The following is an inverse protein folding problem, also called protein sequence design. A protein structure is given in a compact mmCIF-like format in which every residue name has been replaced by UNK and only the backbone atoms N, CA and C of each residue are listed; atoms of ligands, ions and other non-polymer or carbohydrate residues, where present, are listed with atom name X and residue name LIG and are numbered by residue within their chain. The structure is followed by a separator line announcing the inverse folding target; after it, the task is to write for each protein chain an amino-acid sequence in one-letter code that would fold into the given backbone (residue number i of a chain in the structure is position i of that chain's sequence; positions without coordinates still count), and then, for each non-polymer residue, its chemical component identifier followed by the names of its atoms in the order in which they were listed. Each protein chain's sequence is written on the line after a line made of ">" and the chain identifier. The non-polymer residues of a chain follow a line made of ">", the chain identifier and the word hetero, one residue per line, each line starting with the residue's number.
data_IF_081169914087
#
_entry.id   IF_081169914087
#
_cell.length_a   1.000
_cell.length_b   1.000
_cell.length_c   1.000
_cell.angle_alpha   90.00
_cell.angle_beta   90.00
_cell.angle_gamma   90.00
#
_symmetry.space_group_name_H-M   'P 1'
#
loop_
_entity.id
_entity.type
_entity.pdbx_description
1 polymer ?
#
# COMPACT_ATOMS: atom_id res chain seq x y z
N UNK A 1 3.21 15.43 -17.92
CA UNK A 1 1.90 15.21 -17.47
C UNK A 1 1.87 15.57 -15.66
N UNK A 2 0.71 16.06 -15.39
CA UNK A 2 0.70 16.35 -13.92
C UNK A 2 -0.13 15.92 -13.52
N UNK A 3 0.71 14.54 -12.92
CA UNK A 3 -0.64 14.07 -11.63
C UNK A 3 -0.35 15.09 -10.62
N UNK A 4 -2.09 15.32 -10.27
CA UNK A 4 -2.01 15.85 -9.04
C UNK A 4 -2.42 15.26 -8.46
N UNK A 5 -1.63 14.93 -7.28
CA UNK A 5 -1.26 14.75 -5.90
C UNK A 5 -2.06 15.44 -5.15
N UNK A 6 -3.10 15.03 -4.76
CA UNK A 6 -4.20 15.45 -4.13
C UNK A 6 -4.32 14.32 -2.81
N UNK A 7 -4.03 15.15 -1.71
CA UNK A 7 -4.02 14.41 -0.13
C UNK A 7 -5.79 13.79 0.06
N UNK A 8 -6.33 14.06 -0.70
CA UNK A 8 -7.88 14.26 -0.07
C UNK A 8 -8.51 12.96 -0.94
N UNK A 9 -7.71 12.18 -1.46
CA UNK A 9 -8.08 10.87 -2.10
C UNK A 9 -8.10 9.58 -0.77
N UNK A 10 -7.47 9.83 0.03
CA UNK A 10 -7.67 8.76 1.75
C UNK A 10 -8.06 9.96 2.74
N UNK A 11 -9.29 11.08 2.76
CA UNK A 11 -9.89 11.28 3.40
C UNK A 11 -9.45 11.50 4.74
N UNK A 12 -9.67 11.32 6.20
CA UNK A 12 -9.42 11.99 7.09
C UNK A 12 -8.09 10.93 7.62
N UNK A 13 -8.17 9.88 6.56
CA UNK A 13 -6.62 8.96 7.15
C UNK A 13 -5.51 9.85 6.07
N UNK A 14 -5.19 10.83 5.40
CA UNK A 14 -4.39 11.31 4.25
C UNK A 14 -3.56 12.11 6.04
N UNK A 15 -4.33 12.63 7.34
CA UNK A 15 -3.32 12.90 8.64
C UNK A 15 -2.29 11.39 9.13
N UNK A 16 -2.69 10.62 8.54
CA UNK A 16 -1.50 9.39 9.16
C UNK A 16 -0.36 9.45 8.21
N UNK A 17 0.71 9.65 8.82
CA UNK A 17 2.24 9.61 8.73
C UNK A 17 3.07 8.65 8.78
N UNK A 18 2.39 7.41 9.47
CA UNK A 18 3.05 6.47 9.19
C UNK A 18 2.01 4.84 9.22
N UNK A 19 2.51 3.87 9.30
CA UNK A 19 1.44 2.61 9.28
C UNK A 19 0.96 2.44 10.46
N UNK A 20 1.94 2.45 11.66
CA UNK A 20 1.63 2.26 13.13
C UNK A 20 0.41 3.31 13.23
N UNK A 21 0.01 4.51 13.10
CA UNK A 21 -0.95 5.31 12.99
C UNK A 21 -2.08 5.24 11.99
N UNK A 22 -2.13 4.99 10.60
CA UNK A 22 -3.21 4.25 10.33
C UNK A 22 -3.48 2.42 10.87
N UNK A 23 -3.06 1.72 11.64
CA UNK A 23 -3.35 0.56 12.33
C UNK A 23 -4.01 1.41 13.30
N UNK A 24 -3.66 2.72 14.24
CA UNK A 24 -4.35 2.82 15.45
C UNK A 24 -5.74 3.63 15.12
N UNK A 25 -5.45 4.16 13.57
CA UNK A 25 -7.25 4.45 13.20
C UNK A 25 -8.09 3.66 12.88
N UNK A 26 -7.42 2.50 12.53
CA UNK A 26 -8.27 1.12 12.78
C UNK A 26 -8.91 0.68 13.47
N UNK A 27 -8.27 0.60 14.57
CA UNK A 27 -8.29 0.56 15.88
C UNK A 27 -9.44 0.84 17.02
N UNK A 28 -9.04 2.50 16.18
CA UNK A 28 -10.47 3.43 17.27
C UNK A 28 -12.03 3.41 17.09
N UNK A 29 -12.12 1.91 16.34
CA UNK A 29 -13.58 1.82 15.38
C UNK A 29 -14.45 2.57 14.61
N UNK A 30 -13.06 3.41 14.40
CA UNK A 30 -13.78 4.41 13.02
C UNK A 30 -14.90 3.22 12.07
N UNK A 31 -15.89 4.14 11.40
CA UNK A 31 -16.64 3.57 10.57
C UNK A 31 -15.77 3.17 9.53
N UNK A 32 -16.08 1.71 8.80
CA UNK A 32 -15.70 0.84 7.72
C UNK A 32 -15.10 1.89 6.67
N UNK A 33 -15.39 2.71 6.13
CA UNK A 33 -15.10 3.60 5.36
C UNK A 33 -13.69 4.34 5.55
N UNK A 34 -13.92 4.76 6.76
CA UNK A 34 -12.74 5.70 7.25
C UNK A 34 -11.48 4.69 7.51
N UNK A 35 -11.94 2.93 8.22
CA UNK A 35 -11.11 1.93 8.07
C UNK A 35 -9.96 1.69 6.67
N UNK A 36 -11.20 1.39 5.72
CA UNK A 36 -10.85 1.08 4.52
C UNK A 36 -10.16 2.11 3.63
N UNK A 37 -10.12 3.79 3.94
CA UNK A 37 -9.41 4.70 3.68
C UNK A 37 -7.86 4.57 4.53
N UNK A 38 -7.49 3.94 5.53
CA UNK A 38 -6.71 3.83 6.33
C UNK A 38 -5.70 3.07 6.28
N UNK A 39 -6.48 1.67 5.65
CA UNK A 39 -5.52 0.70 5.42
C UNK A 39 -5.11 1.01 3.95
N UNK A 40 -5.68 1.54 2.94
CA UNK A 40 -4.95 1.88 1.63
C UNK A 40 -3.86 3.22 1.83
N UNK A 41 -4.21 4.08 2.78
CA UNK A 41 -3.03 4.62 2.85
C UNK A 41 -1.85 3.96 3.53
N UNK A 42 -2.36 3.36 4.68
CA UNK A 42 -0.85 2.73 5.25
C UNK A 42 -0.64 1.81 4.34
N UNK A 43 -1.15 1.43 3.39
CA UNK A 43 0.21 0.55 2.72
C UNK A 43 0.41 1.14 1.75
N UNK A 44 0.22 1.93 1.36
CA UNK A 44 0.85 3.28 0.63
C UNK A 44 2.15 3.97 0.95
N UNK A 45 1.92 4.73 2.21
CA UNK A 45 2.42 4.89 3.29
C UNK A 45 4.05 4.12 3.24
N UNK A 46 3.61 2.82 3.74
CA UNK A 46 4.58 1.55 4.17
C UNK A 46 5.44 1.30 2.97
N UNK A 47 4.89 1.29 1.58
CA UNK A 47 5.15 0.73 0.42
C UNK A 47 6.66 2.22 -0.09
N UNK A 48 5.41 3.56 0.10
CA UNK A 48 7.14 4.31 -0.19
C UNK A 48 8.32 4.78 0.93
N UNK A 49 8.20 4.33 2.10
CA UNK A 49 8.95 4.42 3.78
C UNK A 49 10.18 3.17 3.58
N UNK A 50 9.84 1.94 2.50
CA UNK A 50 10.63 0.93 2.31
C UNK A 50 11.46 1.16 1.55
N UNK A 51 11.12 1.95 0.01
CA UNK A 51 12.18 1.89 -0.85
C UNK A 51 13.38 2.32 -0.31
N UNK A 52 14.37 1.81 -0.88
CA UNK A 52 15.49 1.70 -0.25
C UNK A 52 16.43 2.62 -1.48
N UNK A 53 17.61 3.42 -1.10
CA UNK A 53 18.25 4.08 -2.52
C UNK A 53 18.90 2.87 -3.39
N UNK A 54 19.15 1.42 -3.00
CA UNK A 54 20.19 0.39 -3.88
C UNK A 54 18.83 0.08 -4.83
N UNK A 55 19.66 -0.31 -6.29
CA UNK A 55 18.76 -0.39 -7.42
C UNK A 55 18.90 -2.04 -7.88
N UNK A 56 18.88 -2.75 -6.76
CA UNK A 56 19.03 -4.48 -7.16
C UNK A 56 17.74 -4.60 -6.95
N UNK A 57 17.59 -5.94 -7.49
CA UNK A 57 16.34 -6.37 -7.67
C UNK A 57 15.70 -7.41 -6.33
N UNK A 58 16.42 -7.54 -5.06
CA UNK A 58 16.17 -8.06 -4.15
C UNK A 58 15.47 -6.85 -3.50
N UNK A 59 15.55 -5.31 -3.78
CA UNK A 59 14.89 -4.49 -3.33
C UNK A 59 13.62 -4.54 -3.81
N UNK A 60 13.00 -4.55 -4.93
CA UNK A 60 12.04 -4.51 -5.48
C UNK A 60 10.94 -5.86 -4.89
N UNK A 61 11.59 -6.91 -4.56
CA UNK A 61 10.96 -7.92 -3.96
C UNK A 61 11.26 -7.80 -2.45
N UNK A 62 11.52 -7.00 -1.64
CA UNK A 62 12.22 -6.91 -0.62
C UNK A 62 10.95 -5.52 0.13
N UNK A 63 10.51 -4.06 -0.87
CA UNK A 63 8.97 -4.06 -1.10
C UNK A 63 8.25 -4.39 -0.99
N UNK A 64 7.85 -5.64 -1.80
CA UNK A 64 6.75 -6.80 -1.77
C UNK A 64 6.77 -7.76 -0.53
N UNK A 65 7.66 -8.20 -0.08
CA UNK A 65 7.69 -8.61 1.31
C UNK A 65 7.15 -8.07 2.68
N UNK A 66 7.46 -6.40 2.65
CA UNK A 66 7.34 -5.13 3.23
C UNK A 66 5.98 -5.19 3.54
N UNK A 67 5.59 -5.11 1.88
CA UNK A 67 3.69 -4.80 2.13
C UNK A 67 3.10 -6.00 1.84
N UNK A 68 3.78 -7.10 2.06
CA UNK A 68 2.67 -8.12 2.82
C UNK A 68 2.67 -8.53 3.96
N UNK A 69 3.49 -7.78 4.74
CA UNK A 69 3.72 -7.70 6.10
C UNK A 69 2.84 -6.51 6.77
N UNK A 70 2.99 -5.51 5.99
CA UNK A 70 1.94 -4.08 6.27
C UNK A 70 0.62 -4.67 6.32
N UNK A 71 0.29 -5.32 5.43
CA UNK A 71 -1.05 -6.26 4.76
C UNK A 71 -1.61 -7.01 5.98
N UNK A 72 -1.08 -7.80 6.52
CA UNK A 72 -1.00 -8.56 7.89
C UNK A 72 -1.27 -8.18 8.78
N UNK A 73 -0.33 -6.63 9.37
CA UNK A 73 -0.73 -6.21 10.51
C UNK A 73 -2.11 -5.37 10.24
N UNK A 74 -2.19 -4.85 9.40
CA UNK A 74 -3.41 -3.58 9.35
C UNK A 74 -4.61 -4.66 9.39
N UNK A 75 -4.87 -6.11 8.62
CA UNK A 75 -5.38 -7.21 8.79
C UNK A 75 -5.91 -7.65 9.84
N UNK A 76 -4.61 -7.90 10.84
CA UNK A 76 -5.28 -8.39 12.49
C UNK A 76 -5.54 -6.94 13.35
N UNK A 77 -5.31 -5.64 13.03
CA UNK A 77 -5.82 -4.78 13.69
C UNK A 77 -7.38 -4.10 13.23
N UNK A 78 -7.85 -4.79 12.30
CA UNK A 78 -9.56 -4.98 11.89
C UNK A 78 -10.05 -6.01 12.17
N UNK A 79 -9.58 -7.05 12.97
CA UNK A 79 -10.11 -8.19 13.02
C UNK A 79 -10.66 -8.80 11.76
N UNK A 80 -9.96 -9.09 10.89
CA UNK A 80 -9.59 -9.43 9.55
C UNK A 80 -11.52 -8.87 9.16
N UNK A 81 -11.49 -7.70 9.31
CA UNK A 81 -12.81 -6.96 9.18
C UNK A 81 -12.89 -6.88 7.62
N UNK A 82 -13.68 -7.29 6.84
CA UNK A 82 -14.08 -7.38 5.11
C UNK A 82 -13.59 -6.38 4.46
N UNK A 83 -13.80 -4.75 4.57
CA UNK A 83 -13.82 -3.61 4.79
C UNK A 83 -11.94 -3.69 4.55
N UNK A 84 -11.22 -4.00 5.40
CA UNK A 84 -9.84 -3.41 5.31
C UNK A 84 -9.53 -4.81 4.94
N UNK A 85 -9.47 -6.06 4.77
CA UNK A 85 -9.03 -7.27 4.10
C UNK A 85 -9.42 -7.66 2.32
N UNK A 86 -10.19 -7.14 2.34
CA UNK A 86 -10.28 -6.65 0.73
C UNK A 86 -9.82 -5.35 0.15
N UNK A 87 -9.45 -4.29 0.64
CA UNK A 87 -8.82 -3.24 -0.04
C UNK A 87 -7.32 -3.77 0.68
N UNK A 88 -6.57 -4.08 1.56
CA UNK A 88 -4.91 -4.04 1.58
C UNK A 88 -4.84 -5.73 0.16
N UNK A 89 -5.69 -6.65 0.51
CA UNK A 89 -5.53 -7.62 -0.45
C UNK A 89 -5.53 -7.30 -1.89
N UNK A 90 -6.58 -6.00 -2.11
CA UNK A 90 -6.62 -5.91 -3.77
C UNK A 90 -5.10 -4.91 -3.98
N UNK A 91 -4.87 -4.23 -2.94
CA UNK A 91 -3.24 -3.34 -3.53
C UNK A 91 -2.55 -4.50 -3.53
N UNK A 92 -2.09 -5.44 -2.53
CA UNK A 92 -0.89 -6.17 -2.49
C UNK A 92 -1.01 -7.37 -4.30
N UNK A 93 -2.05 -7.86 -4.41
CA UNK A 93 -2.68 -8.17 -5.65
C UNK A 93 -2.72 -7.91 -6.75
N UNK A 94 -2.31 -6.05 -6.69
CA UNK A 94 -1.53 -5.05 -8.13
C UNK A 94 -0.55 -5.25 -7.72
N UNK A 95 0.45 -4.79 -6.82
CA UNK A 95 1.71 -5.10 -6.74
C UNK A 95 2.47 -6.46 -7.42
N UNK A 96 1.92 -7.25 -6.69
CA UNK A 96 2.87 -9.08 -6.94
C UNK A 96 2.39 -8.82 -8.90
N UNK A 97 1.19 -8.84 -9.44
CA UNK A 97 0.78 -9.26 -10.87
C UNK A 97 1.75 -8.11 -11.10
N UNK A 98 2.46 -6.74 -11.07
CA UNK A 98 2.88 -5.96 -11.83
C UNK A 98 4.34 -6.22 -11.48
N UNK A 99 5.04 -6.85 -10.37
CA UNK A 99 6.20 -7.47 -10.25
C UNK A 99 6.48 -8.75 -10.87
N UNK A 100 5.68 -9.20 -11.44
CA UNK A 100 5.03 -10.74 -12.45
C UNK A 100 5.25 -10.23 -13.81
N UNK A 101 4.79 -9.72 -14.20
CA UNK A 101 4.37 -9.27 -15.75
C UNK A 101 5.36 -8.11 -15.86
N UNK A 102 6.36 -6.73 -15.10
CA UNK A 102 7.58 -6.89 -15.35
C UNK A 102 8.88 -7.37 -15.31
N UNK A 103 8.97 -8.61 -14.19
CA UNK A 103 10.08 -9.29 -14.62
C UNK A 103 9.99 -10.31 -15.43
N UNK A 104 10.88 -9.67 -17.00
CA UNK A 104 11.07 -9.74 -18.04
C UNK A 104 12.47 -10.36 -18.29
N UNK A 105 12.53 -12.10 -18.32
CA UNK A 105 14.16 -12.98 -17.92
C UNK A 105 14.67 -12.70 -16.48
N UNK A 106 15.64 -13.24 -16.09
CA UNK A 106 16.04 -13.65 -15.03
C UNK A 106 16.98 -12.51 -14.50
N UNK A 107 17.15 -11.16 -15.25
CA UNK A 107 18.17 -9.72 -15.62
C UNK A 107 17.21 -8.72 -15.34
N UNK A 108 16.03 -8.64 -15.43
CA UNK A 108 15.51 -7.49 -15.74
C UNK A 108 14.06 -7.34 -14.47
N UNK A 109 14.21 -6.32 -13.56
CA UNK A 109 13.24 -5.91 -12.61
C UNK A 109 12.93 -4.77 -12.50
N UNK A 110 11.31 -4.86 -11.66
CA UNK A 110 11.01 -3.36 -12.17
C UNK A 110 11.76 -2.52 -10.46
N UNK A 111 11.55 -1.52 -10.56
CA UNK A 111 12.35 -0.80 -9.67
C UNK A 111 11.73 -0.50 -8.62
N UNK A 112 12.58 -0.53 -6.69
CA UNK A 112 11.35 -0.26 -5.87
C UNK A 112 10.91 0.84 -5.78
N UNK A 113 10.79 1.75 -6.25
CA UNK A 113 10.11 3.48 -6.82
C UNK A 113 8.71 2.98 -7.62
N UNK A 114 8.92 2.09 -8.72
CA UNK A 114 7.83 1.65 -9.44
C UNK A 114 6.88 1.03 -8.67
N UNK A 115 7.61 -0.34 -7.76
CA UNK A 115 6.27 -0.94 -7.46
C UNK A 115 6.04 0.11 -6.19
N UNK A 116 6.55 1.24 -5.28
CA UNK A 116 5.72 1.82 -4.24
C UNK A 116 4.45 2.97 -5.03
N UNK A 117 5.24 3.35 -6.41
CA UNK A 117 4.32 4.25 -6.95
C UNK A 117 3.29 3.61 -7.92
N UNK A 118 3.22 2.19 -8.02
CA UNK A 118 1.76 1.35 -8.73
C UNK A 118 0.83 1.12 -7.43
N UNK A 119 1.91 1.01 -6.05
CA UNK A 119 1.13 0.58 -5.06
C UNK A 119 0.03 1.89 -4.19
N UNK A 120 0.73 3.13 -4.20
CA UNK A 120 0.48 4.58 -4.15
C UNK A 120 -0.87 4.35 -5.50
N UNK A 121 -1.01 4.08 -6.36
CA UNK A 121 -1.88 4.67 -7.18
C UNK A 121 -3.36 3.67 -7.10
N UNK A 122 -2.85 2.20 -6.79
CA UNK A 122 -3.81 1.60 -6.90
C UNK A 122 -4.58 1.99 -5.25
N UNK A 123 -4.10 2.40 -4.45
CA UNK A 123 -4.26 2.66 -3.00
C UNK A 123 -5.27 3.66 -3.21
N UNK A 124 -5.14 4.90 -4.23
CA UNK A 124 -5.58 6.46 -4.66
C UNK A 124 -6.88 5.68 -5.20
N UNK A 125 -6.92 4.74 -5.95
CA UNK A 125 -8.04 4.07 -6.80
C UNK A 125 -8.88 3.36 -5.94
N UNK A 126 -8.83 2.43 -5.20
CA UNK A 126 -9.19 2.29 -4.01
C UNK A 126 -10.78 3.21 -2.95
N UNK A 127 -9.54 4.21 -2.71
CA UNK A 127 -10.01 5.22 -1.97
C UNK A 127 -10.93 6.13 -2.21
N UNK A 128 -10.99 6.55 -3.63
CA UNK A 128 -11.70 7.37 -4.51
C UNK A 128 -13.37 6.49 -4.86
N UNK A 129 -13.29 5.04 -4.59
CA UNK A 129 -14.48 4.22 -5.20
C UNK A 129 -15.51 4.16 -4.32
#
# INVERSE_FOLDING_TARGET
>A
MKTSTSPEAFGPASECSSLAEAIELIRSGSGQEIRSLAAAHGMALHALQTVRDTHYFEDARFVLDELSRAKAELDIAAWHGRDVTSTTAAILLAAQSYVDEETIGCNEWPLPEEVAELVLNTARKLAAA
#
